data_IF_038031488089
#
_entry.id   IF_038031488089
#
_cell.length_a   1.000
_cell.length_b   1.000
_cell.length_c   1.000
_cell.angle_alpha   90.00
_cell.angle_beta   90.00
_cell.angle_gamma   90.00
#
_symmetry.space_group_name_H-M   'P 1'
#
loop_
_entity.id
_entity.type
_entity.pdbx_description
1 polymer ?
#
# COMPACT_ATOMS: atom_id res chain seq x y z
N UNK A 1 -47.77 2.42 13.05
CA UNK A 1 -46.30 2.73 13.87
C UNK A 1 -45.69 1.82 14.13
N UNK A 2 -44.77 1.75 12.95
CA UNK A 2 -43.40 0.56 12.71
C UNK A 2 -42.44 1.16 13.32
N UNK A 3 -42.03 -0.04 14.50
CA UNK A 3 -40.89 0.58 14.84
C UNK A 3 -39.48 -0.01 13.97
N UNK A 4 -38.58 0.93 14.16
CA UNK A 4 -37.55 0.45 13.31
C UNK A 4 -36.65 -0.64 13.97
N UNK A 5 -36.34 -2.00 13.57
CA UNK A 5 -35.63 -2.87 14.08
C UNK A 5 -34.25 -2.66 14.50
N UNK A 6 -33.73 -3.75 15.37
CA UNK A 6 -32.42 -2.83 15.72
C UNK A 6 -31.21 -3.20 14.54
N UNK A 7 -30.74 -1.93 13.94
CA UNK A 7 -29.50 -1.70 12.83
C UNK A 7 -28.83 -2.95 13.30
N UNK A 8 -28.00 -3.97 12.49
CA UNK A 8 -27.64 -4.60 12.44
C UNK A 8 -26.10 -4.36 12.77
N UNK A 9 -25.58 -3.80 13.69
CA UNK A 9 -23.91 -4.36 13.99
C UNK A 9 -23.36 -4.40 13.15
N UNK A 10 -22.30 -4.52 12.18
CA UNK A 10 -21.38 -5.41 11.26
C UNK A 10 -20.63 -5.96 12.01
N UNK A 11 -20.26 -7.69 11.89
CA UNK A 11 -19.94 -8.93 12.49
C UNK A 11 -17.78 -8.07 12.81
N UNK A 12 -17.24 -9.09 13.69
CA UNK A 12 -15.78 -7.91 13.82
C UNK A 12 -15.37 -8.48 12.59
N UNK A 13 -15.53 -9.59 11.50
CA UNK A 13 -14.63 -9.57 10.58
C UNK A 13 -15.21 -9.08 9.42
N UNK A 14 -15.87 -8.21 9.52
CA UNK A 14 -16.67 -7.08 8.51
C UNK A 14 -16.11 -5.93 8.88
N UNK A 15 -15.85 -5.53 10.49
CA UNK A 15 -15.05 -4.44 10.64
C UNK A 15 -13.77 -4.36 10.80
N UNK A 16 -12.82 -5.76 11.20
CA UNK A 16 -11.71 -6.18 10.49
C UNK A 16 -11.30 -5.26 9.14
N UNK A 17 -12.47 -6.31 8.27
CA UNK A 17 -11.99 -6.37 6.78
C UNK A 17 -12.01 -4.49 6.23
N UNK A 18 -12.92 -3.35 6.75
CA UNK A 18 -12.79 -2.16 6.62
C UNK A 18 -11.84 -1.55 7.25
N UNK A 19 -11.33 -2.09 8.58
CA UNK A 19 -9.96 -1.53 8.30
C UNK A 19 -8.91 -1.72 7.87
N UNK A 20 -8.46 -2.79 7.48
CA UNK A 20 -7.74 -3.37 6.71
C UNK A 20 -7.90 -2.57 5.39
N UNK A 21 -8.96 -2.23 4.94
CA UNK A 21 -9.24 -1.52 3.30
C UNK A 21 -9.10 0.06 3.56
N UNK A 22 -9.41 0.53 4.78
CA UNK A 22 -9.30 2.04 5.10
C UNK A 22 -7.36 2.25 5.11
N UNK A 23 -6.29 1.11 5.67
CA UNK A 23 -5.13 1.03 5.92
C UNK A 23 -4.21 0.74 4.46
N UNK A 24 -4.81 -0.04 3.52
CA UNK A 24 -3.97 -0.31 2.71
C UNK A 24 -4.85 0.19 1.57
N UNK A 25 -6.04 0.89 0.97
CA UNK A 25 -6.83 0.74 -0.34
C UNK A 25 -7.35 2.21 0.31
N UNK A 26 -6.97 2.92 1.04
CA UNK A 26 -7.52 4.19 1.50
C UNK A 26 -9.39 4.73 1.59
N UNK A 27 -9.83 3.49 1.99
CA UNK A 27 -11.28 3.09 2.48
C UNK A 27 -11.70 4.15 3.42
N UNK A 28 -12.98 4.61 3.86
CA UNK A 28 -13.33 5.14 4.42
C UNK A 28 -13.05 4.66 6.59
N UNK A 29 -12.96 5.13 7.12
CA UNK A 29 -12.56 4.80 8.62
C UNK A 29 -13.48 4.44 9.05
N UNK A 30 -13.48 3.03 9.73
CA UNK A 30 -14.54 2.62 10.80
C UNK A 30 -14.68 3.24 11.59
N UNK A 31 -15.63 3.98 12.38
CA UNK A 31 -16.39 3.90 13.18
C UNK A 31 -15.79 3.37 14.73
N UNK A 32 -15.35 4.18 15.57
CA UNK A 32 -14.25 4.32 17.10
C UNK A 32 -12.99 3.93 16.50
N UNK A 33 -12.31 4.39 15.30
CA UNK A 33 -10.78 4.54 15.40
C UNK A 33 -10.84 6.18 14.98
N UNK A 34 -9.89 6.41 15.85
CA UNK A 34 -9.20 7.55 14.85
C UNK A 34 -8.04 8.02 13.79
N UNK A 35 -8.77 8.78 13.49
CA UNK A 35 -8.75 9.11 11.64
C UNK A 35 -7.18 9.43 11.21
N UNK A 36 -6.71 9.97 12.52
CA UNK A 36 -5.08 10.61 12.12
C UNK A 36 -4.42 9.76 12.09
N UNK A 37 -4.91 8.42 13.68
CA UNK A 37 -3.75 7.64 13.80
C UNK A 37 -4.02 6.67 12.50
N UNK A 38 -4.99 6.43 12.00
CA UNK A 38 -4.95 5.61 10.49
C UNK A 38 -4.38 5.97 9.33
N UNK A 39 -4.73 7.27 9.20
CA UNK A 39 -3.44 8.20 8.51
C UNK A 39 -2.40 7.72 8.91
N UNK A 40 -1.44 7.95 9.84
CA UNK A 40 -0.09 7.96 10.13
C UNK A 40 0.21 6.54 9.86
N UNK A 41 -0.62 5.27 10.05
CA UNK A 41 -0.81 3.62 10.00
C UNK A 41 -0.58 3.79 8.57
N UNK A 42 -1.30 4.30 7.46
CA UNK A 42 -1.69 3.96 5.99
C UNK A 42 -0.15 4.39 5.78
N UNK A 43 0.60 5.47 6.41
CA UNK A 43 1.26 6.58 5.43
C UNK A 43 2.73 5.33 5.71
N UNK A 44 2.77 4.47 7.07
CA UNK A 44 3.73 3.96 7.21
C UNK A 44 4.03 2.72 6.61
N UNK A 45 2.56 2.38 6.27
CA UNK A 45 2.83 0.98 5.33
C UNK A 45 3.00 1.27 3.93
N UNK A 46 2.54 2.59 3.82
CA UNK A 46 3.41 2.96 2.05
C UNK A 46 4.73 3.17 1.71
N UNK A 47 5.12 3.69 3.20
CA UNK A 47 6.57 3.86 3.16
C UNK A 47 7.21 2.47 3.53
N UNK A 48 6.62 1.52 3.86
CA UNK A 48 7.22 0.13 4.02
C UNK A 48 7.40 -0.53 2.75
N UNK A 49 6.07 -0.39 1.70
CA UNK A 49 5.77 -0.83 0.68
C UNK A 49 7.20 -0.48 -0.13
N UNK A 50 7.08 0.66 -0.56
CA UNK A 50 8.48 1.58 -1.16
C UNK A 50 9.94 1.20 -0.44
N UNK A 51 10.09 1.03 0.31
CA UNK A 51 11.27 0.19 1.31
C UNK A 51 11.85 -0.76 0.58
N UNK A 52 10.47 -2.17 0.67
CA UNK A 52 11.06 -3.50 0.18
C UNK A 52 11.21 -3.28 -1.56
N UNK A 53 10.46 -2.59 -2.15
CA UNK A 53 10.29 -2.17 -3.80
C UNK A 53 12.20 -1.84 -3.73
N UNK A 54 12.64 -0.79 -3.39
CA UNK A 54 13.91 -0.43 -3.26
C UNK A 54 14.85 -1.12 -2.77
N UNK A 55 14.66 -2.18 -2.15
CA UNK A 55 15.60 -3.39 -1.31
C UNK A 55 15.68 -4.55 -2.22
N UNK A 56 14.37 -4.56 -2.77
CA UNK A 56 14.66 -5.47 -4.22
C UNK A 56 14.74 -5.43 -5.39
N UNK A 57 14.97 -4.43 -5.69
CA UNK A 57 15.11 -3.91 -7.67
C UNK A 57 16.14 -1.77 -7.23
N UNK A 58 16.60 -2.18 -6.56
CA UNK A 58 17.64 -1.53 -6.42
C UNK A 58 17.94 -0.18 -7.44
N UNK A 59 18.27 -0.96 -8.64
CA UNK A 59 18.47 0.06 -9.74
C UNK A 59 16.81 0.48 -10.38
N UNK A 60 15.96 0.16 -10.11
CA UNK A 60 14.76 1.17 -10.32
C UNK A 60 14.70 2.51 -9.36
N UNK A 61 14.89 1.83 -8.31
CA UNK A 61 15.19 3.17 -7.04
C UNK A 61 16.30 4.13 -7.49
N UNK A 62 17.18 3.67 -8.15
CA UNK A 62 18.54 4.75 -8.30
C UNK A 62 17.97 5.40 -9.25
N UNK A 63 17.31 4.84 -10.60
CA UNK A 63 17.22 5.90 -11.76
C UNK A 63 15.95 6.51 -11.34
N UNK A 64 15.18 6.61 -10.41
CA UNK A 64 14.12 7.55 -10.10
C UNK A 64 14.85 8.62 -9.14
N UNK A 65 16.22 8.23 -8.58
CA UNK A 65 16.42 9.46 -7.28
C UNK A 65 16.45 9.05 -6.45
N UNK A 66 16.78 10.66 -5.37
CA UNK A 66 16.36 10.80 -4.14
C UNK A 66 14.78 11.26 -3.83
N UNK A 67 13.80 11.29 -5.29
CA UNK A 67 12.47 11.67 -4.42
C UNK A 67 11.47 10.17 -4.68
N UNK A 68 12.37 8.59 -5.13
CA UNK A 68 12.24 7.84 -5.50
C UNK A 68 10.91 7.02 -4.38
N UNK A 69 10.98 7.54 -3.14
CA UNK A 69 10.13 6.80 -1.62
C UNK A 69 8.90 8.18 -2.08
N UNK A 70 8.83 9.46 -1.94
CA UNK A 70 8.09 10.41 -1.92
C UNK A 70 6.83 9.97 -3.61
N UNK A 71 7.72 9.69 -4.55
CA UNK A 71 6.94 9.52 -5.98
C UNK A 71 6.26 8.12 -5.90
N UNK A 72 7.20 6.56 -5.40
CA UNK A 72 6.46 6.00 -5.04
C UNK A 72 5.20 5.84 -4.09
N UNK A 73 5.26 6.28 -3.00
CA UNK A 73 4.27 6.38 -2.44
C UNK A 73 3.13 7.16 -2.09
N UNK A 74 3.12 8.47 -3.65
CA UNK A 74 2.18 9.04 -4.08
C UNK A 74 1.17 8.61 -4.90
N UNK A 75 2.14 7.14 -6.07
CA UNK A 75 1.37 6.60 -7.08
C UNK A 75 0.97 5.00 -6.35
N UNK A 76 1.53 4.69 -5.12
CA UNK A 76 0.70 3.54 -4.63
C UNK A 76 -0.33 3.89 -3.95
N UNK A 77 -0.58 4.97 -3.14
CA UNK A 77 -1.79 5.80 -2.39
C UNK A 77 -3.25 5.07 -2.71
N UNK A 78 -2.93 5.01 -4.16
CA UNK A 78 -4.66 4.75 -4.80
C UNK A 78 -4.26 3.68 -5.62
N UNK A 79 -3.48 2.65 -5.40
CA UNK A 79 -3.19 1.35 -6.08
C UNK A 79 -2.98 0.17 -4.59
N UNK A 80 -4.05 -1.00 -4.80
CA UNK A 80 -3.95 -1.85 -4.21
C UNK A 80 -2.53 -2.49 -4.67
N UNK A 81 -1.78 -2.87 -3.25
CA UNK A 81 -0.86 -4.10 -3.36
C UNK A 81 -1.52 -5.60 -3.68
N UNK A 82 -0.62 -5.89 -4.85
CA UNK A 82 -0.65 -7.59 -4.96
C UNK A 82 0.55 -8.17 -4.62
N UNK A 83 2.22 -7.98 -5.14
CA UNK A 83 3.51 -8.16 -4.65
C UNK A 83 3.92 -6.76 -5.07
N UNK A 84 5.11 -7.24 -4.29
CA UNK A 84 6.65 -6.27 -4.67
C UNK A 84 6.96 -5.73 -5.84
N UNK A 85 6.93 -7.23 -6.54
CA UNK A 85 7.46 -7.86 -8.25
C UNK A 85 6.11 -6.92 -9.19
N UNK A 86 5.34 -7.13 -8.58
CA UNK A 86 3.80 -6.18 -9.43
C UNK A 86 3.90 -4.70 -9.22
N UNK A 87 4.11 -4.75 -8.22
CA UNK A 87 4.24 -3.20 -8.11
C UNK A 87 5.43 -2.21 -8.27
N UNK A 88 6.51 -2.94 -8.39
CA UNK A 88 7.66 -2.48 -8.82
C UNK A 88 7.74 -2.37 -11.10
N UNK A 89 6.68 -3.11 -11.25
CA UNK A 89 6.18 -3.60 -12.72
C UNK A 89 5.49 -2.61 -13.56
N UNK A 90 4.38 -2.49 -12.49
CA UNK A 90 3.71 -1.28 -12.80
C UNK A 90 4.08 0.01 -12.73
N UNK A 91 4.90 0.56 -11.33
CA UNK A 91 5.57 1.89 -11.57
C UNK A 91 6.31 1.91 -12.55
N UNK A 92 7.23 1.01 -12.67
CA UNK A 92 8.29 1.13 -13.63
C UNK A 92 7.70 1.57 -15.28
N UNK A 93 6.51 0.86 -15.13
CA UNK A 93 5.62 0.94 -16.86
C UNK A 93 5.06 2.48 -16.60
N UNK A 94 4.63 2.92 -15.67
CA UNK A 94 3.89 5.01 -15.05
C UNK A 94 4.49 5.41 -15.22
N UNK A 95 6.29 5.08 -15.27
CA UNK A 95 7.42 6.21 -15.32
C UNK A 95 7.91 6.09 -16.74
N UNK A 96 7.64 5.17 -17.89
CA UNK A 96 8.06 4.80 -19.02
C UNK A 96 9.65 4.26 -18.69
N UNK A 97 9.69 3.53 -17.78
CA UNK A 97 11.31 2.51 -17.87
C UNK A 97 10.94 1.20 -18.06
N UNK A 98 11.66 0.27 -18.29
CA UNK A 98 11.82 -1.00 -18.60
C UNK A 98 11.57 -1.49 -17.54
N UNK A 99 11.03 -2.70 -17.76
CA UNK A 99 10.70 -3.71 -16.54
C UNK A 99 11.61 -3.55 -15.35
N UNK A 100 11.61 -3.76 -14.29
CA UNK A 100 12.66 -3.52 -13.17
C UNK A 100 13.09 -5.16 -13.20
N UNK A 101 14.84 -5.39 -13.14
CA UNK A 101 15.42 -6.52 -12.76
C UNK A 101 15.73 -6.81 -11.45
N UNK A 102 15.26 -7.62 -10.64
CA UNK A 102 16.14 -7.82 -9.56
C UNK A 102 17.92 -7.64 -9.13
N UNK A 103 17.82 -7.15 -8.26
CA UNK A 103 19.58 -6.95 -8.17
C UNK A 103 20.22 -8.54 -7.72
N UNK A 104 21.13 -8.46 -7.90
CA UNK A 104 22.02 -10.10 -7.57
C UNK A 104 21.67 -10.55 -6.30
N UNK A 105 21.66 -9.38 -5.16
CA UNK A 105 21.21 -9.58 -3.82
C UNK A 105 20.12 -10.71 -3.83
N UNK A 106 19.06 -11.29 -4.57
CA UNK A 106 17.69 -11.64 -4.34
C UNK A 106 18.12 -12.91 -4.59
N UNK A 107 19.26 -13.34 -5.53
CA UNK A 107 19.87 -14.76 -5.60
C UNK A 107 20.35 -15.61 -4.80
N UNK A 108 20.96 -14.80 -3.74
CA UNK A 108 21.64 -15.48 -3.41
C UNK A 108 20.77 -15.45 -1.53
N UNK A 109 20.15 -15.44 -1.36
CA UNK A 109 18.62 -15.92 0.02
C UNK A 109 17.89 -16.65 -0.38
N UNK A 110 18.06 -17.60 -1.77
CA UNK A 110 16.87 -18.80 -1.81
C UNK A 110 17.41 -20.12 -1.23
#
# INVERSE_FOLDING_TARGET
>A
MTEPGPGTTASLAEQQAALVRALVAGAQVPAGFDTADISATAHALLHKRAGEVAQRFPLLAHTCGPDFTARFMTWARTRPKISTAADAAAFATELGLPPPRSGRRDRLRR
#
